data_IF_390405737822
#
_entry.id   IF_390405737822
#
_cell.length_a   1.000
_cell.length_b   1.000
_cell.length_c   1.000
_cell.angle_alpha   90.00
_cell.angle_beta   90.00
_cell.angle_gamma   90.00
#
_symmetry.space_group_name_H-M   'P 1'
#
loop_
_entity.id
_entity.type
_entity.pdbx_description
1 polymer ?
#
# COMPACT_ATOMS: atom_id res chain seq x y z
N UNK A 1 4.69 20.83 5.55
CA UNK A 1 3.87 19.92 7.23
C UNK A 1 3.79 18.76 6.35
N UNK A 2 4.01 17.63 6.59
CA UNK A 2 3.28 16.22 6.26
C UNK A 2 2.71 15.51 7.11
N UNK A 3 1.44 15.02 6.63
CA UNK A 3 1.19 14.20 7.74
C UNK A 3 1.03 12.42 6.51
N UNK A 4 0.80 11.75 7.93
CA UNK A 4 0.50 10.85 7.34
C UNK A 4 -1.22 10.13 7.77
N UNK A 5 -2.32 9.85 7.03
CA UNK A 5 -3.81 10.11 6.93
C UNK A 5 -3.99 8.65 6.94
N UNK A 6 -4.73 7.81 7.95
CA UNK A 6 -5.38 7.33 7.83
C UNK A 6 -7.00 7.67 6.98
N UNK A 7 -7.35 6.95 5.63
CA UNK A 7 -8.76 6.99 5.42
C UNK A 7 -9.34 5.84 5.16
N UNK A 8 -10.61 5.53 5.84
CA UNK A 8 -11.81 4.29 5.57
C UNK A 8 -12.59 4.40 5.15
N UNK A 9 -12.66 3.01 4.01
CA UNK A 9 -14.35 3.12 3.37
C UNK A 9 -15.64 2.44 4.37
N UNK A 10 -16.70 3.77 4.64
CA UNK A 10 -17.56 2.24 4.82
C UNK A 10 -17.71 1.25 4.05
N UNK A 11 -18.27 0.28 4.82
CA UNK A 11 -18.63 -1.24 3.55
C UNK A 11 -19.92 -1.03 3.04
N UNK A 12 -19.91 -1.25 1.91
CA UNK A 12 -21.34 -0.91 1.01
C UNK A 12 -21.44 -2.09 0.45
N UNK A 13 -22.37 -1.78 -0.83
CA UNK A 13 -22.71 -3.22 -1.34
C UNK A 13 -22.21 -3.69 -2.50
N UNK A 14 -21.60 -4.77 -2.12
CA UNK A 14 -20.77 -5.62 -3.62
C UNK A 14 -21.75 -6.36 -4.79
N UNK A 15 -21.90 -5.21 -5.71
CA UNK A 15 -22.71 -5.87 -6.69
C UNK A 15 -22.56 -6.84 -7.81
N UNK A 16 -21.10 -7.04 -7.77
CA UNK A 16 -20.62 -8.09 -8.53
C UNK A 16 -18.94 -8.30 -7.97
N UNK A 17 -18.34 -9.47 -8.67
CA UNK A 17 -16.86 -9.74 -8.27
C UNK A 17 -16.44 -11.00 -9.24
N UNK A 18 -15.49 -10.55 -10.24
CA UNK A 18 -15.23 -11.24 -11.04
C UNK A 18 -13.23 -11.44 -10.66
N UNK A 19 -12.82 -12.50 -11.09
CA UNK A 19 -11.43 -12.82 -11.25
C UNK A 19 -11.33 -13.44 -12.84
N UNK A 20 -9.96 -12.64 -13.24
CA UNK A 20 -9.69 -13.29 -14.43
C UNK A 20 -7.86 -13.40 -14.38
N UNK A 21 -7.75 -13.29 -16.05
CA UNK A 21 -6.53 -13.36 -16.18
C UNK A 21 -5.94 -11.64 -15.85
N UNK A 22 -4.68 -11.02 -16.35
CA UNK A 22 -3.94 -10.06 -16.32
C UNK A 22 -2.78 -9.40 -16.59
N UNK A 23 -3.03 -8.74 -17.46
CA UNK A 23 -1.39 -8.01 -17.91
C UNK A 23 -1.46 -6.52 -17.13
N UNK A 24 -0.52 -5.91 -16.63
CA UNK A 24 -0.21 -4.62 -15.97
C UNK A 24 1.16 -4.27 -16.70
N UNK A 25 1.38 -3.28 -17.17
CA UNK A 25 2.67 -2.44 -17.66
C UNK A 25 2.55 -1.13 -17.11
N UNK A 26 3.13 -0.66 -16.23
CA UNK A 26 3.33 1.39 -16.78
C UNK A 26 4.45 1.76 -17.40
N UNK A 27 4.13 2.51 -18.27
CA UNK A 27 4.23 3.15 -19.97
C UNK A 27 5.80 3.82 -19.43
N UNK A 28 6.06 4.24 -20.51
CA UNK A 28 7.74 5.03 -20.61
C UNK A 28 7.16 5.95 -19.08
N UNK A 29 8.93 6.83 -19.23
CA UNK A 29 8.90 7.78 -18.59
C UNK A 29 8.25 9.02 -18.95
N UNK A 30 7.17 8.90 -16.88
CA UNK A 30 6.44 10.76 -17.22
C UNK A 30 7.15 11.27 -16.35
N UNK A 31 7.31 13.05 -16.22
CA UNK A 31 7.47 13.77 -15.76
C UNK A 31 6.03 13.69 -14.45
N UNK A 32 4.88 13.68 -14.58
CA UNK A 32 3.61 13.45 -13.85
C UNK A 32 3.62 12.38 -13.11
N UNK A 33 4.27 11.50 -13.39
CA UNK A 33 4.01 10.07 -12.32
C UNK A 33 5.14 9.15 -12.83
N UNK A 34 5.29 8.58 -10.82
CA UNK A 34 6.43 8.13 -10.93
C UNK A 34 6.41 6.54 -11.08
N UNK A 35 5.21 5.75 -12.07
CA UNK A 35 4.89 4.50 -12.18
C UNK A 35 6.26 3.89 -12.34
N UNK A 36 6.31 4.27 -14.11
CA UNK A 36 7.98 3.47 -14.25
C UNK A 36 9.03 3.23 -13.14
N UNK A 37 8.77 3.61 -12.14
CA UNK A 37 10.45 3.40 -11.34
C UNK A 37 9.57 1.73 -10.09
N UNK A 38 8.79 1.74 -9.88
CA UNK A 38 7.70 0.77 -9.81
C UNK A 38 7.49 -0.77 -10.86
N UNK A 39 9.46 -1.31 -11.17
CA UNK A 39 8.80 -2.62 -11.74
C UNK A 39 7.39 -3.86 -11.92
N UNK A 40 6.52 -3.58 -12.64
CA UNK A 40 6.07 -4.68 -12.34
C UNK A 40 6.73 -6.32 -12.75
N UNK A 41 6.97 -6.99 -11.86
CA UNK A 41 7.74 -8.27 -11.82
C UNK A 41 6.60 -9.47 -12.30
N UNK A 42 5.52 -9.59 -11.89
CA UNK A 42 4.29 -10.53 -11.54
C UNK A 42 3.08 -9.72 -11.17
N UNK A 43 1.77 -10.48 -12.12
CA UNK A 43 1.01 -9.86 -11.66
C UNK A 43 0.37 -11.51 -10.98
N UNK A 44 0.05 -10.79 -9.05
CA UNK A 44 -0.32 -12.15 -8.43
C UNK A 44 -2.04 -12.35 -8.56
N UNK A 45 -2.61 -11.70 -8.87
CA UNK A 45 -3.94 -11.33 -8.66
C UNK A 45 -4.61 -10.47 -9.46
N UNK A 46 -6.41 -10.34 -10.07
CA UNK A 46 -6.56 -9.87 -10.91
C UNK A 46 -8.38 -9.51 -10.63
N UNK A 47 -8.84 -8.42 -9.90
CA UNK A 47 -10.29 -8.68 -9.66
C UNK A 47 -10.81 -7.23 -10.68
N UNK A 48 -11.65 -7.47 -11.10
CA UNK A 48 -12.99 -6.60 -11.68
C UNK A 48 -13.95 -6.74 -10.49
N UNK A 49 -14.63 -5.39 -9.54
CA UNK A 49 -15.21 -5.35 -8.48
C UNK A 49 -16.17 -4.37 -8.95
N UNK A 50 -17.68 -4.52 -8.90
CA UNK A 50 -18.68 -3.44 -8.94
C UNK A 50 -19.50 -3.48 -7.60
N UNK A 51 -19.36 -2.29 -7.07
CA UNK A 51 -20.02 -2.00 -5.56
C UNK A 51 -20.33 -0.42 -5.62
N UNK A 52 -21.03 -0.67 -4.35
CA UNK A 52 -21.06 1.37 -3.91
C UNK A 52 -20.14 1.51 -2.51
N UNK A 53 -19.68 2.49 -2.43
CA UNK A 53 -19.35 2.71 -1.46
C UNK A 53 -19.18 4.24 -0.77
N UNK A 54 -18.72 4.60 0.69
CA UNK A 54 -18.75 5.84 1.32
C UNK A 54 -17.44 6.17 1.44
N UNK A 55 -16.61 6.65 0.85
CA UNK A 55 -15.60 7.29 1.81
C UNK A 55 -15.33 8.62 2.93
N UNK A 56 -15.13 7.61 4.12
CA UNK A 56 -15.18 8.47 5.37
C UNK A 56 -13.84 9.57 5.33
N UNK A 57 -14.49 10.42 6.54
CA UNK A 57 -13.00 11.27 6.28
C UNK A 57 -11.46 10.82 6.63
N UNK A 58 -10.77 11.31 6.74
CA UNK A 58 -9.46 11.14 6.91
C UNK A 58 -9.26 11.52 7.96
N UNK A 59 -8.24 10.35 9.01
CA UNK A 59 -7.60 10.60 10.48
C UNK A 59 -6.34 10.97 10.42
N UNK A 60 -5.83 11.83 10.70
CA UNK A 60 -4.40 12.16 10.72
C UNK A 60 -4.31 10.93 11.85
N UNK A 61 -2.89 9.82 11.65
CA UNK A 61 -2.50 9.15 12.36
C UNK A 61 -0.96 9.65 12.92
N UNK A 62 -0.18 10.51 11.91
CA UNK A 62 1.62 10.52 12.11
C UNK A 62 1.35 11.75 11.78
N UNK A 63 1.84 12.81 12.49
CA UNK A 63 2.97 13.96 12.56
C UNK A 63 4.30 13.57 11.62
N UNK A 64 4.47 13.80 10.31
CA UNK A 64 6.01 13.40 10.03
C UNK A 64 6.95 14.44 10.32
N UNK A 65 7.10 14.73 11.22
CA UNK A 65 8.24 15.59 11.44
C UNK A 65 9.89 14.95 10.69
N UNK A 66 10.99 16.20 10.08
CA UNK A 66 11.92 15.71 9.63
C UNK A 66 12.94 14.84 11.28
N UNK A 67 12.93 15.66 12.17
CA UNK A 67 13.36 14.83 13.52
C UNK A 67 13.21 13.74 14.02
N UNK A 68 11.83 13.25 13.89
CA UNK A 68 11.21 12.12 14.80
C UNK A 68 11.91 10.65 13.92
N UNK A 69 12.50 10.52 12.72
CA UNK A 69 13.22 9.45 12.02
C UNK A 69 14.47 9.29 12.68
N UNK A 70 14.86 10.54 13.39
CA UNK A 70 16.38 9.78 14.30
C UNK A 70 16.17 8.83 14.76
N UNK A 71 14.85 8.71 16.05
CA UNK A 71 15.02 7.54 17.16
C UNK A 71 14.68 6.34 16.96
N UNK A 72 14.28 6.30 15.99
CA UNK A 72 13.42 4.61 15.45
C UNK A 72 14.58 3.53 15.10
N UNK A 73 15.66 3.69 14.69
CA UNK A 73 17.30 3.21 14.33
C UNK A 73 17.84 2.11 15.59
N UNK A 74 16.40 1.26 16.09
CA UNK A 74 17.46 0.25 17.21
C UNK A 74 17.24 -0.62 16.18
N UNK A 75 18.52 -1.38 15.63
CA UNK A 75 18.88 -2.62 14.76
C UNK A 75 18.04 -3.48 15.75
N UNK A 76 17.13 -4.46 15.24
CA UNK A 76 16.69 -5.67 15.95
C UNK A 76 17.80 -6.37 16.45
N UNK A 77 17.27 -7.21 17.39
CA UNK A 77 18.60 -7.82 17.94
C UNK A 77 18.92 -9.18 16.73
N UNK A 78 19.73 -10.26 16.43
CA UNK A 78 20.06 -11.01 15.73
C UNK A 78 19.06 -11.97 15.86
N UNK A 79 18.27 -12.61 15.72
CA UNK A 79 17.12 -13.63 15.71
C UNK A 79 18.22 -14.96 16.24
N UNK A 80 17.57 -15.67 17.33
CA UNK A 80 18.33 -16.54 17.83
C UNK A 80 18.37 -17.75 16.67
N UNK A 81 19.13 -18.39 16.45
CA UNK A 81 19.62 -19.45 16.31
C UNK A 81 18.53 -20.76 16.26
N UNK A 82 17.70 -21.21 15.52
CA UNK A 82 17.29 -22.33 15.70
C UNK A 82 18.11 -23.65 16.74
N UNK A 83 17.58 -23.94 17.72
CA UNK A 83 18.16 -25.46 18.65
C UNK A 83 17.74 -26.45 17.83
N UNK A 84 18.60 -26.93 17.28
CA UNK A 84 18.36 -28.83 16.81
C UNK A 84 18.06 -29.24 17.96
N UNK A 85 17.46 -30.11 18.19
CA UNK A 85 17.78 -31.59 18.21
C UNK A 85 17.78 -32.38 17.24
#
# INVERSE_FOLDING_TARGET
MAQLVLTRKREGVIHGAWQGPAHLSFGARSELDPWHRLPVRRVITAYHVRGDSTLLGGQVIEECWPERRRRRRRPDPPFPAAASP
#
